data_IF_878211439438
#
_entry.id   IF_878211439438
#
_cell.length_a   1.000
_cell.length_b   1.000
_cell.length_c   1.000
_cell.angle_alpha   90.00
_cell.angle_beta   90.00
_cell.angle_gamma   90.00
#
_symmetry.space_group_name_H-M   'P 1'
#
loop_
_entity.id
_entity.type
_entity.pdbx_description
1 polymer ?
#
# COMPACT_ATOMS: atom_id res chain seq x y z
N UNK A 1 -36.11 -38.96 -29.41
CA UNK A 1 -35.13 -38.98 -29.12
C UNK A 1 -33.93 -38.02 -29.16
N UNK A 2 -34.81 -36.26 -28.94
CA UNK A 2 -33.59 -35.59 -28.99
C UNK A 2 -33.76 -34.89 -27.16
N UNK A 3 -32.54 -35.20 -26.53
CA UNK A 3 -32.96 -34.96 -25.23
C UNK A 3 -31.25 -34.12 -25.17
N UNK A 4 -31.77 -32.74 -25.12
CA UNK A 4 -30.92 -32.09 -24.03
C UNK A 4 -29.53 -31.24 -24.00
N UNK A 5 -29.03 -31.28 -25.65
CA UNK A 5 -27.69 -30.45 -25.84
C UNK A 5 -27.67 -28.83 -25.11
N UNK A 6 -27.81 -28.85 -23.41
CA UNK A 6 -27.47 -27.71 -22.99
C UNK A 6 -26.31 -27.47 -22.96
N UNK A 7 -25.72 -26.21 -24.09
CA UNK A 7 -24.55 -25.52 -24.00
C UNK A 7 -24.49 -25.01 -23.17
N UNK A 8 -23.58 -25.62 -22.14
CA UNK A 8 -22.20 -24.37 -21.53
C UNK A 8 -22.26 -23.32 -21.74
N UNK A 9 -22.81 -22.29 -21.37
CA UNK A 9 -22.35 -20.96 -22.04
C UNK A 9 -20.66 -20.58 -21.43
N UNK A 10 -20.20 -20.55 -21.82
CA UNK A 10 -18.46 -20.70 -21.86
C UNK A 10 -18.55 -19.76 -20.37
N UNK A 11 -17.87 -19.50 -19.19
CA UNK A 11 -17.44 -19.01 -18.41
C UNK A 11 -17.11 -17.88 -18.36
N UNK A 12 -17.35 -16.74 -17.68
CA UNK A 12 -17.30 -15.39 -18.31
C UNK A 12 -15.25 -14.91 -18.10
N UNK A 13 -15.19 -14.68 -19.18
CA UNK A 13 -13.48 -14.89 -18.92
C UNK A 13 -13.03 -13.39 -18.20
N UNK A 14 -12.23 -13.98 -17.25
CA UNK A 14 -11.31 -13.40 -16.39
C UNK A 14 -11.19 -11.63 -16.12
N UNK A 15 -11.48 -10.55 -15.43
CA UNK A 15 -11.19 -9.26 -15.95
C UNK A 15 -9.76 -9.11 -15.75
N UNK A 16 -8.78 -8.84 -17.03
CA UNK A 16 -7.44 -8.74 -17.14
C UNK A 16 -7.00 -7.46 -16.27
N UNK A 17 -7.79 -6.33 -16.05
CA UNK A 17 -7.24 -5.67 -15.23
C UNK A 17 -7.27 -5.93 -13.87
N UNK A 18 -7.73 -7.22 -13.17
CA UNK A 18 -7.84 -7.58 -12.17
C UNK A 18 -6.65 -8.59 -11.81
N UNK A 19 -6.78 -9.59 -13.00
CA UNK A 19 -5.47 -10.35 -12.86
C UNK A 19 -4.30 -9.32 -13.03
N UNK A 20 -3.65 -8.11 -13.63
CA UNK A 20 -2.91 -8.03 -14.10
C UNK A 20 -2.43 -7.02 -12.13
N UNK A 21 -3.68 -6.25 -11.49
CA UNK A 21 -3.50 -6.00 -10.29
C UNK A 21 -3.25 -6.94 -9.53
N UNK A 22 -3.39 -8.14 -9.47
CA UNK A 22 -3.28 -9.10 -8.53
C UNK A 22 -1.74 -9.51 -8.64
N UNK A 23 -1.25 -10.23 -9.73
CA UNK A 23 0.12 -10.24 -10.37
C UNK A 23 1.14 -9.06 -9.77
N UNK A 24 0.60 -7.49 -10.09
CA UNK A 24 1.72 -6.60 -9.46
C UNK A 24 1.91 -6.61 -8.25
N UNK A 25 0.51 -6.51 -7.29
CA UNK A 25 0.88 -6.45 -5.60
C UNK A 25 1.41 -7.98 -5.20
N UNK A 26 1.67 -9.23 -6.31
CA UNK A 26 1.85 -10.42 -5.89
C UNK A 26 4.00 -10.19 -5.77
N UNK A 27 4.22 -9.40 -7.19
CA UNK A 27 5.46 -9.15 -7.73
C UNK A 27 5.95 -8.13 -6.30
N UNK A 28 5.50 -7.40 -6.09
CA UNK A 28 5.51 -6.44 -4.93
C UNK A 28 5.89 -6.81 -3.96
N UNK A 29 4.89 -7.53 -2.86
CA UNK A 29 4.88 -8.54 -1.94
C UNK A 29 6.46 -9.22 -1.92
N UNK A 30 6.55 -10.10 -2.55
CA UNK A 30 7.60 -10.57 -3.10
C UNK A 30 9.15 -10.05 -2.64
N UNK A 31 9.32 -8.59 -3.80
CA UNK A 31 10.13 -7.85 -3.73
C UNK A 31 10.38 -7.02 -2.15
N UNK A 32 9.74 -6.78 -1.24
CA UNK A 32 9.40 -6.42 0.15
C UNK A 32 9.78 -7.12 1.07
N UNK A 33 9.28 -8.64 0.38
CA UNK A 33 9.65 -9.74 1.65
C UNK A 33 10.96 -9.92 1.11
N UNK A 34 11.86 -10.35 0.31
CA UNK A 34 13.00 -10.16 -0.19
C UNK A 34 13.84 -9.19 0.81
N UNK A 35 13.65 -8.04 0.84
CA UNK A 35 14.37 -6.92 1.64
C UNK A 35 13.68 -7.03 3.01
N UNK A 36 12.82 -7.52 3.40
CA UNK A 36 12.50 -7.66 5.17
C UNK A 36 13.25 -9.31 5.43
N UNK A 37 13.42 -10.40 4.91
CA UNK A 37 14.50 -11.14 5.24
C UNK A 37 15.69 -10.38 5.25
N UNK A 38 16.30 -9.51 4.47
CA UNK A 38 17.67 -9.12 4.08
C UNK A 38 17.66 -7.94 5.16
N UNK A 39 16.69 -7.67 5.77
CA UNK A 39 17.07 -6.90 6.91
C UNK A 39 16.99 -7.66 7.84
N UNK A 40 16.52 -8.50 8.59
CA UNK A 40 15.88 -9.59 9.45
C UNK A 40 17.31 -10.55 9.50
N UNK A 41 18.57 -10.79 8.86
CA UNK A 41 19.89 -11.42 8.50
C UNK A 41 20.68 -10.38 8.87
N UNK A 42 20.64 -8.94 8.48
CA UNK A 42 21.44 -7.79 8.79
C UNK A 42 21.64 -7.75 10.12
N UNK A 43 20.36 -7.60 10.77
CA UNK A 43 20.18 -7.52 12.75
C UNK A 43 21.38 -8.43 13.29
N UNK A 44 21.70 -9.38 12.59
CA UNK A 44 22.60 -10.46 13.49
C UNK A 44 23.66 -10.21 13.46
N UNK A 45 24.08 -8.71 12.86
CA UNK A 45 25.76 -8.39 12.46
C UNK A 45 26.15 -7.78 14.00
N UNK A 46 27.78 -7.39 14.36
CA UNK A 46 27.90 -6.87 15.39
C UNK A 46 27.86 -4.89 15.53
N UNK A 47 27.73 -4.60 14.35
CA UNK A 47 27.38 -3.37 13.75
C UNK A 47 26.31 -2.80 13.72
N UNK A 48 24.87 -3.60 13.65
CA UNK A 48 23.87 -3.09 13.68
C UNK A 48 23.20 -2.19 14.65
N UNK A 49 22.42 -1.37 14.71
CA UNK A 49 22.12 -0.05 15.58
C UNK A 49 20.74 -0.26 15.61
N UNK A 50 20.24 -0.59 16.68
CA UNK A 50 18.54 -0.34 16.38
C UNK A 50 18.10 0.77 16.13
N UNK A 51 16.98 1.47 15.72
CA UNK A 51 16.49 2.65 15.33
C UNK A 51 15.16 2.96 16.27
N UNK A 52 15.70 3.11 17.62
CA UNK A 52 15.10 3.00 19.23
C UNK A 52 14.01 4.63 18.90
N UNK A 53 14.28 5.39 18.42
CA UNK A 53 13.44 6.80 17.69
C UNK A 53 12.61 6.52 16.70
N UNK A 54 11.13 6.76 16.96
CA UNK A 54 10.38 6.70 15.92
C UNK A 54 9.76 8.45 15.99
N UNK A 55 10.57 8.70 14.71
CA UNK A 55 9.76 10.39 14.36
C UNK A 55 8.06 10.20 14.48
N UNK A 56 7.49 10.95 15.31
CA UNK A 56 5.86 11.71 15.51
C UNK A 56 5.52 11.31 13.79
N UNK A 57 6.29 12.10 13.07
CA UNK A 57 6.37 12.05 11.59
C UNK A 57 5.70 10.90 10.71
N UNK A 58 6.27 9.78 11.25
CA UNK A 58 5.38 8.51 10.61
C UNK A 58 4.66 7.80 11.02
N UNK A 59 3.74 8.41 12.61
CA UNK A 59 2.40 8.14 13.01
C UNK A 59 0.94 9.10 12.20
N UNK A 60 1.90 9.93 11.82
CA UNK A 60 1.16 11.43 11.17
C UNK A 60 0.93 11.24 9.71
N UNK A 61 2.29 10.34 8.90
CA UNK A 61 2.70 9.77 7.65
C UNK A 61 1.34 8.15 7.53
N UNK A 62 1.22 7.37 8.68
CA UNK A 62 0.76 6.36 8.63
C UNK A 62 -1.22 6.66 9.18
N UNK A 63 -1.47 7.87 9.53
CA UNK A 63 -2.90 7.99 9.78
C UNK A 63 -3.14 8.89 8.57
N UNK A 64 -2.57 9.51 7.64
CA UNK A 64 -2.70 10.04 6.47
C UNK A 64 -2.65 8.82 5.39
N UNK A 65 -2.23 8.03 5.50
CA UNK A 65 -2.51 6.60 4.28
C UNK A 65 -3.65 6.04 4.84
N UNK A 66 -4.13 6.09 5.91
CA UNK A 66 -5.25 5.40 6.24
C UNK A 66 -6.44 6.23 6.08
N UNK A 67 -6.50 7.42 5.84
CA UNK A 67 -7.53 8.40 5.09
C UNK A 67 -7.23 8.28 4.14
N UNK A 68 -6.15 7.90 3.29
CA UNK A 68 -6.40 7.87 1.77
C UNK A 68 -7.13 6.70 1.59
N UNK A 69 -6.67 5.97 2.17
CA UNK A 69 -7.45 4.28 1.81
C UNK A 69 -8.85 4.26 2.20
N UNK A 70 -9.05 5.19 3.56
CA UNK A 70 -10.62 4.95 3.50
C UNK A 70 -11.30 5.92 2.42
N UNK A 71 -10.53 7.40 2.04
CA UNK A 71 -11.28 8.24 0.93
C UNK A 71 -11.24 7.13 -0.61
N UNK A 72 -10.14 6.31 -0.62
CA UNK A 72 -10.53 5.43 -1.71
C UNK A 72 -11.31 4.42 -1.71
N UNK A 73 -12.24 3.98 -0.84
CA UNK A 73 -13.34 2.71 -0.44
C UNK A 73 -14.47 3.58 -0.32
N UNK A 74 -14.45 4.88 0.32
CA UNK A 74 -15.20 6.16 -0.02
C UNK A 74 -16.14 6.22 -1.59
N UNK A 75 -14.88 6.77 -2.13
CA UNK A 75 -15.02 6.40 -3.52
C UNK A 75 -15.45 5.23 -4.36
N UNK A 76 -15.20 4.08 -4.00
CA UNK A 76 -15.50 2.85 -4.81
C UNK A 76 -16.76 2.68 -3.99
N UNK A 77 -17.57 2.82 -2.94
CA UNK A 77 -19.02 2.70 -2.11
C UNK A 77 -19.78 3.75 -2.71
N UNK A 78 -19.60 4.91 -3.43
CA UNK A 78 -20.48 6.08 -3.97
C UNK A 78 -20.16 5.66 -5.14
N UNK A 79 -19.40 5.06 -6.32
CA UNK A 79 -19.51 4.95 -7.57
C UNK A 79 -19.94 3.48 -7.71
N UNK A 80 -20.51 2.50 -6.76
CA UNK A 80 -21.42 1.38 -6.58
C UNK A 80 -22.67 1.90 -6.18
N UNK A 81 -22.89 3.52 -5.65
CA UNK A 81 -24.10 2.90 -4.98
C UNK A 81 -25.79 2.87 -5.86
N UNK A 82 -26.44 2.06 -5.48
CA UNK A 82 -27.48 1.78 -6.09
C UNK A 82 -28.33 2.75 -6.47
N UNK A 83 -28.30 4.45 -5.87
CA UNK A 83 -29.15 5.59 -6.08
C UNK A 83 -29.84 5.38 -7.22
N UNK A 84 -31.34 5.31 -7.33
CA UNK A 84 -32.68 5.34 -7.55
C UNK A 84 -32.65 6.77 -8.05
N UNK A 85 -32.95 7.26 -9.26
CA UNK A 85 -33.01 8.62 -10.00
C UNK A 85 -32.23 9.02 -11.12
N UNK A 86 -32.19 10.33 -11.45
CA UNK A 86 -31.21 10.63 -12.43
C UNK A 86 -29.89 11.57 -11.73
N UNK A 87 -30.54 12.74 -10.44
CA UNK A 87 -30.11 13.66 -9.64
C UNK A 87 -29.35 12.82 -8.63
N UNK A 88 -30.04 12.11 -7.94
CA UNK A 88 -29.33 11.19 -7.15
C UNK A 88 -28.36 10.10 -7.47
N UNK A 89 -27.89 9.70 -8.72
CA UNK A 89 -27.06 9.28 -9.54
C UNK A 89 -26.13 10.23 -9.42
N UNK A 90 -26.31 11.58 -9.94
CA UNK A 90 -25.10 12.59 -10.37
C UNK A 90 -24.82 12.78 -9.37
N UNK A 91 -25.55 13.05 -7.83
CA UNK A 91 -24.98 13.58 -6.90
C UNK A 91 -23.83 12.27 -6.44
N UNK A 92 -24.63 10.94 -6.24
CA UNK A 92 -23.80 10.24 -6.07
C UNK A 92 -22.21 9.92 -6.82
N UNK A 93 -21.99 10.27 -8.07
CA UNK A 93 -20.96 10.22 -9.07
C UNK A 93 -20.16 11.52 -8.88
N UNK A 94 -20.41 12.68 -8.25
CA UNK A 94 -19.71 13.72 -7.86
C UNK A 94 -19.20 13.47 -6.59
N UNK A 95 -20.00 13.15 -5.56
CA UNK A 95 -19.10 12.51 -4.11
C UNK A 95 -18.28 11.30 -4.11
N UNK A 96 -18.52 10.67 -5.18
CA UNK A 96 -17.16 9.67 -5.33
C UNK A 96 -16.26 9.96 -6.23
N UNK A 97 -16.04 10.90 -6.88
CA UNK A 97 -15.46 11.81 -7.26
C UNK A 97 -14.21 12.70 -6.78
N UNK A 98 -14.94 13.36 -6.04
CA UNK A 98 -14.35 14.40 -4.69
C UNK A 98 -14.08 13.19 -3.95
N UNK A 99 -14.47 12.27 -3.48
CA UNK A 99 -13.65 11.20 -2.44
C UNK A 99 -12.29 10.34 -3.10
N UNK A 100 -12.31 10.54 -4.77
CA UNK A 100 -10.85 9.93 -5.01
C UNK A 100 -9.86 11.16 -5.23
N UNK A 101 -10.27 12.67 -5.50
CA UNK A 101 -9.55 13.77 -5.59
C UNK A 101 -8.75 13.78 -3.74
N UNK A 102 -9.37 13.51 -3.20
CA UNK A 102 -9.28 13.26 -1.59
C UNK A 102 -8.14 12.67 -1.25
N UNK A 103 -8.57 11.31 -1.80
CA UNK A 103 -7.37 10.32 -1.67
C UNK A 103 -6.26 10.56 -2.52
N UNK A 104 -6.24 10.92 -3.34
CA UNK A 104 -4.91 11.45 -4.10
C UNK A 104 -4.10 12.67 -3.53
N UNK A 105 -5.11 13.57 -2.86
CA UNK A 105 -4.58 14.45 -1.69
C UNK A 105 -4.01 14.02 -1.12
N UNK A 106 -4.41 13.49 -0.27
CA UNK A 106 -3.99 12.75 0.80
C UNK A 106 -2.47 11.88 0.64
N UNK A 107 -2.44 11.18 -0.49
CA UNK A 107 -1.58 10.31 -0.92
C UNK A 107 -0.39 11.21 -1.13
N UNK A 108 -0.48 12.40 -1.60
CA UNK A 108 0.48 13.51 -1.67
C UNK A 108 0.95 14.04 -0.18
N UNK A 109 0.06 14.26 0.86
CA UNK A 109 0.50 14.29 1.80
C UNK A 109 1.17 13.61 2.34
N UNK A 110 1.26 12.08 2.02
CA UNK A 110 1.63 11.08 2.80
C UNK A 110 3.36 11.56 2.47
N UNK A 111 3.70 11.06 0.61
CA UNK A 111 4.52 11.22 0.64
C UNK A 111 5.30 12.94 1.09
N UNK A 112 4.67 14.09 1.06
CA UNK A 112 5.59 15.03 2.25
C UNK A 112 5.78 14.74 3.45
N UNK A 113 4.58 14.53 4.03
CA UNK A 113 5.29 13.45 5.28
C UNK A 113 6.45 12.61 5.28
N UNK A 114 6.62 11.52 4.96
CA UNK A 114 7.83 10.76 4.29
C UNK A 114 8.86 11.47 4.34
N UNK A 115 9.11 12.60 3.51
CA UNK A 115 9.63 13.45 3.20
C UNK A 115 10.45 14.51 4.67
N UNK A 116 9.24 14.79 5.14
CA UNK A 116 9.91 15.06 6.14
C UNK A 116 10.13 14.55 7.02
N UNK A 117 9.79 12.97 7.51
CA UNK A 117 10.38 12.22 8.10
C UNK A 117 11.87 11.94 7.86
N UNK A 118 11.98 11.56 6.76
CA UNK A 118 13.26 11.41 6.56
C UNK A 118 14.84 12.94 7.01
N UNK A 119 13.78 14.00 6.98
CA UNK A 119 14.89 15.43 7.03
C UNK A 119 14.91 15.57 8.38
N UNK A 120 14.24 15.34 9.52
CA UNK A 120 13.95 14.76 10.73
C UNK A 120 14.75 13.88 11.25
N UNK A 121 15.06 12.78 10.72
CA UNK A 121 15.86 11.51 10.95
C UNK A 121 17.55 12.05 10.75
N UNK A 122 17.13 12.33 9.74
CA UNK A 122 18.53 13.23 9.03
C UNK A 122 19.44 14.40 9.88
N UNK A 123 18.48 15.35 10.62
CA UNK A 123 18.65 16.49 11.64
C UNK A 123 19.05 15.66 12.85
N UNK A 124 19.18 14.02 12.94
CA UNK A 124 19.23 13.46 14.35
C UNK A 124 20.31 12.79 14.38
N UNK A 125 20.89 12.70 13.20
CA UNK A 125 21.84 12.23 12.81
C UNK A 125 21.83 10.68 12.74
N UNK A 126 21.00 10.40 12.31
CA UNK A 126 20.23 9.10 11.60
C UNK A 126 20.43 9.24 10.03
N UNK A 127 21.63 9.32 9.49
CA UNK A 127 21.99 9.06 7.74
C UNK A 127 21.84 7.88 6.98
N UNK A 128 21.60 8.01 5.61
CA UNK A 128 21.58 6.75 5.01
C UNK A 128 22.84 6.16 5.31
N UNK A 129 24.09 6.60 5.17
CA UNK A 129 25.47 5.66 5.28
C UNK A 129 25.84 5.65 6.72
N UNK A 130 25.25 6.58 7.42
CA UNK A 130 26.02 5.94 9.05
C UNK A 130 25.66 4.35 9.63
N UNK A 131 24.89 3.90 9.74
CA UNK A 131 23.97 2.18 10.20
C UNK A 131 23.38 1.99 9.01
N UNK A 132 23.78 -0.02 9.10
CA UNK A 132 22.94 -0.53 8.47
C UNK A 132 21.12 0.05 8.81
N UNK A 133 20.85 0.15 9.93
CA UNK A 133 19.39 0.03 10.15
C UNK A 133 19.05 0.96 9.59
N UNK A 134 19.43 2.24 9.26
CA UNK A 134 18.95 3.29 8.72
C UNK A 134 19.12 3.18 7.78
N UNK A 135 20.29 2.84 6.33
CA UNK A 135 19.92 2.33 5.64
C UNK A 135 19.15 1.84 4.79
N UNK A 136 18.65 0.25 5.54
CA UNK A 136 17.05 -0.26 5.32
C UNK A 136 15.87 0.60 5.64
N UNK A 137 16.20 1.73 6.56
CA UNK A 137 14.62 2.78 6.71
C UNK A 137 14.42 3.20 5.64
N UNK A 138 15.56 4.09 4.68
CA UNK A 138 15.76 4.73 3.99
C UNK A 138 14.82 4.25 2.68
N UNK A 139 15.53 2.65 2.48
CA UNK A 139 15.46 1.90 1.39
C UNK A 139 14.18 1.54 1.20
N UNK A 140 13.59 0.78 2.16
CA UNK A 140 12.30 0.22 2.04
C UNK A 140 11.02 1.25 2.08
N UNK A 141 11.37 2.95 2.80
CA UNK A 141 10.56 3.62 2.96
C UNK A 141 10.37 4.52 1.86
N UNK A 142 11.66 4.56 1.40
CA UNK A 142 11.68 5.18 -0.27
C UNK A 142 11.16 3.95 -0.77
N UNK A 143 11.06 3.01 -1.53
CA UNK A 143 10.50 1.93 -2.45
C UNK A 143 9.26 1.66 -1.96
N UNK A 144 8.67 2.02 -0.45
CA UNK A 144 7.01 2.01 -0.47
C UNK A 144 6.45 3.39 -1.23
N UNK A 145 7.22 4.56 -0.84
CA UNK A 145 6.90 6.06 -1.70
C UNK A 145 6.70 5.89 -2.85
N UNK A 146 7.81 4.97 -3.66
CA UNK A 146 7.86 5.08 -5.37
C UNK A 146 6.56 4.19 -5.29
N UNK A 147 6.11 3.18 -4.86
CA UNK A 147 5.02 2.73 -5.27
C UNK A 147 4.00 3.48 -4.58
N UNK A 148 3.46 4.34 -3.69
CA UNK A 148 2.79 5.11 -4.01
C UNK A 148 2.71 6.48 -4.59
N UNK A 149 3.71 7.06 -5.08
CA UNK A 149 3.96 7.71 -6.31
C UNK A 149 3.33 7.13 -7.62
N UNK A 150 3.80 5.74 -7.96
CA UNK A 150 3.46 5.00 -8.85
C UNK A 150 1.87 4.72 -9.10
N UNK A 151 1.05 4.39 -8.20
CA UNK A 151 -0.38 4.40 -7.90
C UNK A 151 -0.75 5.56 -7.86
N UNK A 152 -0.20 6.90 -7.50
CA UNK A 152 -0.80 8.23 -8.04
C UNK A 152 -1.30 8.43 -9.46
N UNK A 153 0.29 8.33 -9.86
CA UNK A 153 0.43 8.36 -11.23
C UNK A 153 -0.96 7.70 -12.42
N UNK A 154 -1.06 6.12 -11.73
CA UNK A 154 -1.81 5.40 -12.81
C UNK A 154 -3.28 5.98 -12.31
N UNK A 155 -3.76 6.30 -10.89
CA UNK A 155 -5.18 6.83 -10.87
C UNK A 155 -5.04 7.94 -11.36
N UNK A 156 -4.12 8.83 -11.74
CA UNK A 156 -4.55 10.13 -12.34
C UNK A 156 -4.70 9.89 -13.83
N UNK A 157 -4.16 8.61 -14.71
CA UNK A 157 -4.69 8.07 -15.87
C UNK A 157 -5.93 7.96 -15.87
N UNK A 158 -5.96 6.67 -14.95
CA UNK A 158 -7.03 6.61 -14.47
C UNK A 158 -8.55 7.46 -14.63
N UNK A 159 -8.22 8.26 -13.98
CA UNK A 159 -9.28 9.68 -13.68
C UNK A 159 -9.24 10.39 -15.08
N UNK A 160 -8.16 10.85 -15.77
CA UNK A 160 -8.29 10.93 -16.79
C UNK A 160 -9.24 10.75 -18.07
N UNK A 161 -8.67 8.88 -17.96
CA UNK A 161 -9.44 8.15 -19.31
C UNK A 161 -10.81 8.08 -18.92
N UNK A 162 -11.19 7.50 -17.68
CA UNK A 162 -12.64 7.56 -16.95
C UNK A 162 -13.45 9.11 -17.20
N UNK A 163 -13.06 10.12 -17.52
CA UNK A 163 -13.81 11.35 -17.89
C UNK A 163 -14.04 11.92 -19.67
N UNK A 164 -13.72 10.82 -20.63
CA UNK A 164 -13.83 10.57 -21.71
C UNK A 164 -14.61 9.34 -22.21
N UNK A 165 -16.18 9.77 -22.60
CA UNK A 165 -17.19 9.22 -23.37
C UNK A 165 -18.07 8.80 -22.52
N UNK A 166 -19.45 8.06 -23.33
CA UNK A 166 -20.54 7.83 -23.38
C UNK A 166 -20.63 6.61 -21.54
N UNK A 167 -19.57 5.62 -21.62
CA UNK A 167 -19.38 4.67 -20.62
C UNK A 167 -18.79 5.45 -19.40
N UNK A 168 -18.58 6.77 -19.18
CA UNK A 168 -17.40 7.26 -18.40
C UNK A 168 -17.98 6.83 -16.79
N UNK A 169 -19.13 6.58 -16.28
CA UNK A 169 -19.39 6.25 -14.79
C UNK A 169 -18.87 4.64 -14.23
N UNK A 170 -19.57 3.64 -15.46
CA UNK A 170 -18.69 2.47 -15.18
C UNK A 170 -17.73 2.25 -15.37
N UNK A 171 -16.66 2.80 -16.37
CA UNK A 171 -15.36 2.92 -16.24
C UNK A 171 -14.59 3.31 -15.23
N UNK A 172 -15.17 4.52 -14.34
CA UNK A 172 -14.68 5.03 -12.93
C UNK A 172 -15.17 4.11 -12.08
N UNK A 173 -16.32 3.59 -12.19
CA UNK A 173 -16.70 2.52 -10.81
C UNK A 173 -15.23 1.17 -10.70
N UNK A 174 -15.49 0.27 -11.72
CA UNK A 174 -13.98 -0.38 -11.66
C UNK A 174 -12.96 0.29 -11.51
N UNK A 175 -12.56 1.59 -11.96
CA UNK A 175 -11.02 2.11 -11.72
C UNK A 175 -10.85 2.20 -9.98
N UNK A 176 -12.22 2.69 -9.74
CA UNK A 176 -11.63 3.17 -8.21
C UNK A 176 -11.69 2.27 -7.32
N UNK A 177 -12.50 1.19 -7.92
CA UNK A 177 -12.25 -0.47 -7.05
C UNK A 177 -10.99 -1.27 -7.02
N UNK A 178 -10.30 -1.07 -8.48
CA UNK A 178 -9.10 -1.35 -8.70
C UNK A 178 -7.98 -0.40 -7.26
N UNK A 179 -7.98 0.85 -7.28
CA UNK A 179 -7.44 2.05 -7.14
C UNK A 179 -7.74 1.54 -5.06
N UNK A 180 -8.91 1.30 -4.96
CA UNK A 180 -9.15 0.81 -3.49
C UNK A 180 -8.17 -0.16 -3.20
N UNK A 181 -8.75 -1.10 -3.86
CA UNK A 181 -7.70 -2.44 -3.55
C UNK A 181 -6.46 -2.23 -3.35
N UNK A 182 -5.90 -1.65 -4.13
CA UNK A 182 -3.97 -1.11 -4.30
C UNK A 182 -3.79 -0.50 -2.85
N UNK A 183 -4.60 0.82 -2.71
CA UNK A 183 -4.20 1.76 -1.21
C UNK A 183 -4.55 1.12 -0.32
N UNK A 184 -5.19 -0.13 -0.25
CA UNK A 184 -5.38 -1.15 0.96
C UNK A 184 -4.15 -1.82 1.22
N UNK A 185 -3.94 -2.53 0.27
CA UNK A 185 -2.64 -3.35 -0.16
C UNK A 185 -1.28 -2.13 0.44
N UNK A 186 -1.22 -1.29 -0.38
CA UNK A 186 -0.42 -0.17 0.31
C UNK A 186 0.01 -0.09 1.55
N UNK A 187 -1.54 0.37 2.46
CA UNK A 187 -1.50 0.22 3.75
C UNK A 187 -1.56 -0.45 4.75
N UNK A 188 -1.66 -2.14 4.27
CA UNK A 188 -0.90 -3.54 4.98
C UNK A 188 0.30 -3.79 4.87
N UNK A 189 0.58 -2.97 3.88
CA UNK A 189 2.35 -3.30 3.48
C UNK A 189 3.16 -2.18 4.21
N UNK A 190 2.59 -1.06 4.43
CA UNK A 190 3.22 0.27 5.23
C UNK A 190 3.06 -0.50 6.98
N UNK A 191 2.13 -0.82 7.07
CA UNK A 191 1.94 -1.35 8.67
C UNK A 191 2.74 -2.52 8.95
N UNK A 192 3.05 -3.32 8.11
CA UNK A 192 4.51 -4.19 7.82
C UNK A 192 5.54 -4.01 8.09
N UNK A 193 6.25 -2.71 6.98
CA UNK A 193 7.60 -2.33 7.30
C UNK A 193 7.09 -1.68 9.12
N UNK A 194 6.47 -0.95 8.81
CA UNK A 194 6.90 0.00 9.96
C UNK A 194 6.69 -0.84 11.61
N UNK A 195 6.16 -2.31 11.90
CA UNK A 195 5.98 -3.49 12.27
C UNK A 195 7.57 -4.06 12.38
N UNK A 196 7.99 -4.26 11.55
CA UNK A 196 8.90 -4.50 11.19
C UNK A 196 10.50 -3.80 11.67
N UNK A 197 10.32 -2.37 11.59
CA UNK A 197 11.09 -1.78 12.06
C UNK A 197 11.25 -1.33 13.25
N UNK A 198 10.44 -1.16 14.18
CA UNK A 198 9.70 -0.44 15.41
C UNK A 198 9.37 -1.80 16.23
N UNK A 199 9.16 -2.96 15.94
CA UNK A 199 8.04 -4.24 16.31
C UNK A 199 9.27 -5.24 16.76
N UNK A 200 10.18 -5.39 15.80
CA UNK A 200 11.01 -6.89 15.37
C UNK A 200 12.06 -6.25 15.74
N UNK A 201 12.66 -6.48 17.03
CA UNK A 201 13.54 -6.08 18.17
C UNK A 201 15.12 -7.48 18.16
N UNK A 202 15.99 -7.51 18.25
CA UNK A 202 16.70 -8.82 18.43
C UNK A 202 16.27 -9.51 19.67
N UNK A 203 15.88 -8.88 20.73
CA UNK A 203 15.11 -9.28 22.02
C UNK A 203 14.45 -10.36 21.74
N UNK A 204 13.32 -9.54 20.67
CA UNK A 204 11.92 -10.41 20.18
C UNK A 204 12.36 -11.56 19.41
N UNK A 205 12.94 -11.49 18.35
CA UNK A 205 13.74 -12.51 17.58
C UNK A 205 14.47 -14.32 18.54
N UNK A 206 14.95 -13.29 19.34
CA UNK A 206 15.37 -14.74 20.54
C UNK A 206 14.44 -15.45 21.16
N UNK A 207 13.24 -14.43 21.54
CA UNK A 207 11.81 -15.10 22.48
C UNK A 207 11.63 -15.78 21.02
N UNK A 208 11.52 -15.89 19.81
CA UNK A 208 10.54 -16.23 18.91
C UNK A 208 11.31 -17.53 18.58
N UNK A 209 12.42 -17.57 18.65
CA UNK A 209 13.74 -18.69 18.39
C UNK A 209 13.77 -19.42 19.53
N UNK A 210 13.60 -19.26 20.55
CA UNK A 210 13.36 -20.15 21.55
C UNK A 210 11.87 -20.77 22.21
N UNK A 211 11.01 -20.37 21.80
CA UNK A 211 10.03 -20.76 21.15
C UNK A 211 9.51 -21.66 20.44
N UNK A 212 10.28 -21.80 19.36
CA UNK A 212 10.54 -22.34 18.27
C UNK A 212 11.48 -23.66 18.62
N UNK A 213 12.30 -23.52 19.51
CA UNK A 213 13.70 -24.50 20.09
C UNK A 213 14.74 -24.74 18.96
N UNK A 214 14.61 -23.05 18.53
CA UNK A 214 16.35 -22.85 17.71
C UNK A 214 17.03 -21.96 18.46
N UNK A 215 18.29 -22.75 19.06
CA UNK A 215 19.35 -22.08 19.66
C UNK A 215 19.49 -20.92 19.34
N UNK A 216 19.66 -19.40 19.76
CA UNK A 216 20.00 -18.39 18.74
C UNK A 216 21.41 -18.31 18.66
N UNK A 217 22.59 -17.98 17.86
CA UNK A 217 23.59 -18.12 17.65
C UNK A 217 24.19 -16.51 19.04
N UNK A 218 24.75 -17.35 20.06
CA UNK A 218 25.37 -16.50 21.05
C UNK A 218 26.03 -15.13 20.48
N UNK A 219 25.87 -13.56 20.88
CA UNK A 219 26.78 -12.64 20.85
C UNK A 219 27.89 -13.15 21.41
N UNK A 220 28.99 -12.82 21.07
CA UNK A 220 30.48 -12.88 20.92
C UNK A 220 30.59 -11.56 21.75
#
# INVERSE_FOLDING_TARGET
MEAMAGAMAPAPAPDARKVGLWVFMAVVSSLFMLFSVAYVMRMAMTDWQPLRYVPWQLWLSTAVLALASAAWEGARRGAYSGASGADARAAAGQGSRRAALLACALSLLFLGAQLWAWQAMTAMNFTVSGNPASSFFYLLTGLHGLHVAGGLAAAALAGLSASRGRAAGVSFAASAALCARYWHFLLLLWLALFALMFLVTPDFVQVVCESVGIRPPQAR
#
